data_IF_115539446995
#
_entry.id   IF_115539446995
#
_cell.length_a   1.000
_cell.length_b   1.000
_cell.length_c   1.000
_cell.angle_alpha   90.00
_cell.angle_beta   90.00
_cell.angle_gamma   90.00
#
_symmetry.space_group_name_H-M   'P 1'
#
loop_
_entity.id
_entity.type
_entity.pdbx_description
1 polymer ?
#
# COMPACT_ATOMS: atom_id res chain seq x y z
N UNK A 1 -15.89 -30.37 -63.84
CA UNK A 1 -14.86 -30.83 -64.88
C UNK A 1 -13.91 -30.31 -64.12
N UNK A 2 -13.46 -31.56 -63.21
CA UNK A 2 -12.28 -31.80 -63.81
C UNK A 2 -10.74 -31.06 -62.85
N UNK A 3 -10.28 -31.68 -61.96
CA UNK A 3 -9.99 -33.14 -61.50
C UNK A 3 -8.38 -32.98 -62.05
N UNK A 4 -7.73 -33.75 -60.81
CA UNK A 4 -6.40 -34.78 -61.08
C UNK A 4 -5.34 -33.63 -60.81
N UNK A 5 -4.12 -33.95 -59.99
CA UNK A 5 -3.75 -34.55 -58.93
C UNK A 5 -1.83 -35.00 -59.53
N UNK A 6 -1.23 -35.04 -58.05
CA UNK A 6 -0.30 -36.09 -57.68
C UNK A 6 1.20 -34.99 -58.30
N UNK A 7 1.70 -35.51 -57.14
CA UNK A 7 2.86 -35.61 -56.47
C UNK A 7 4.07 -35.06 -56.11
N UNK A 8 4.64 -35.25 -55.34
CA UNK A 8 5.33 -36.57 -54.58
C UNK A 8 6.67 -35.90 -54.94
N UNK A 9 7.40 -36.46 -53.55
CA UNK A 9 8.75 -37.06 -53.48
C UNK A 9 9.96 -35.84 -52.86
N UNK A 10 10.28 -35.90 -51.18
CA UNK A 10 11.15 -35.86 -50.31
C UNK A 10 12.66 -35.42 -51.04
N UNK A 11 13.02 -34.58 -50.20
CA UNK A 11 14.24 -34.84 -49.58
C UNK A 11 14.79 -33.98 -48.25
N UNK A 12 15.48 -35.06 -47.69
CA UNK A 12 15.51 -34.94 -46.04
C UNK A 12 17.13 -34.07 -46.43
N UNK A 13 17.52 -32.92 -45.75
CA UNK A 13 18.82 -32.91 -44.99
C UNK A 13 18.74 -31.53 -44.30
N UNK A 14 19.16 -31.47 -43.07
CA UNK A 14 20.11 -30.74 -41.92
C UNK A 14 19.85 -29.71 -41.22
N UNK A 15 19.33 -30.27 -40.15
CA UNK A 15 19.23 -29.24 -39.13
C UNK A 15 20.68 -28.66 -38.60
N UNK A 16 21.36 -28.07 -38.23
CA UNK A 16 22.57 -27.60 -37.45
C UNK A 16 22.08 -27.76 -35.89
N UNK A 17 23.02 -28.65 -34.98
CA UNK A 17 22.93 -28.75 -34.03
C UNK A 17 22.42 -27.03 -32.93
N UNK A 18 21.84 -27.93 -31.93
CA UNK A 18 21.44 -27.28 -30.58
C UNK A 18 22.31 -27.49 -30.04
N UNK A 19 23.59 -26.28 -29.19
CA UNK A 19 24.48 -26.39 -28.91
C UNK A 19 24.15 -24.97 -27.77
N UNK A 20 24.01 -25.47 -26.44
CA UNK A 20 24.09 -24.88 -25.53
C UNK A 20 23.33 -23.11 -24.68
N UNK A 21 22.07 -23.47 -24.61
CA UNK A 21 21.13 -21.99 -23.88
C UNK A 21 20.98 -22.51 -22.91
N UNK A 22 21.61 -23.89 -21.89
CA UNK A 22 21.30 -24.28 -20.33
C UNK A 22 21.87 -23.81 -19.30
N UNK A 23 22.94 -22.42 -19.69
CA UNK A 23 23.77 -22.48 -18.79
C UNK A 23 23.66 -20.98 -18.06
N UNK A 24 22.80 -20.26 -18.98
CA UNK A 24 21.68 -18.88 -18.26
C UNK A 24 20.77 -19.74 -16.95
N UNK A 25 19.74 -20.37 -17.48
CA UNK A 25 18.08 -20.73 -16.40
C UNK A 25 19.19 -21.31 -15.40
N UNK A 26 19.70 -22.26 -15.06
CA UNK A 26 20.61 -22.77 -13.87
C UNK A 26 21.17 -21.38 -13.06
N UNK A 27 21.35 -20.20 -13.92
CA UNK A 27 22.17 -19.05 -12.99
C UNK A 27 20.90 -18.56 -12.00
N UNK A 28 20.06 -18.24 -12.89
CA UNK A 28 19.25 -17.41 -11.92
C UNK A 28 18.26 -18.21 -10.72
N UNK A 29 18.20 -19.70 -10.50
CA UNK A 29 17.21 -20.42 -9.82
C UNK A 29 18.18 -20.85 -9.06
N UNK A 30 19.66 -20.32 -8.74
CA UNK A 30 20.59 -20.86 -8.12
C UNK A 30 20.60 -19.53 -6.94
N UNK A 31 20.50 -18.28 -7.51
CA UNK A 31 20.38 -17.00 -6.74
C UNK A 31 19.39 -17.05 -5.58
N UNK A 32 18.26 -17.13 -6.12
CA UNK A 32 17.18 -17.26 -5.42
C UNK A 32 17.08 -18.46 -4.35
N UNK A 33 17.72 -19.89 -4.80
CA UNK A 33 17.21 -21.44 -3.51
C UNK A 33 18.47 -21.04 -2.73
N UNK A 34 20.01 -20.50 -2.62
CA UNK A 34 20.71 -20.65 -1.75
C UNK A 34 20.67 -19.71 -0.61
N UNK A 35 20.08 -18.49 -0.29
CA UNK A 35 19.44 -18.06 0.53
C UNK A 35 17.99 -18.77 1.35
N UNK A 36 17.70 -20.15 0.76
CA UNK A 36 16.85 -20.48 1.67
C UNK A 36 17.99 -21.82 2.89
N UNK A 37 19.00 -21.66 2.92
CA UNK A 37 19.62 -22.71 3.89
C UNK A 37 20.11 -22.41 4.76
N UNK A 38 19.24 -23.10 5.89
CA UNK A 38 19.76 -22.76 7.21
C UNK A 38 19.73 -21.94 7.95
N UNK A 39 18.30 -21.50 8.86
CA UNK A 39 17.97 -21.19 10.19
C UNK A 39 16.81 -22.34 10.61
N UNK A 40 17.18 -22.74 11.33
CA UNK A 40 16.21 -23.74 12.70
C UNK A 40 15.68 -22.98 13.42
N UNK A 41 14.72 -22.51 13.52
CA UNK A 41 13.98 -21.52 14.70
C UNK A 41 12.89 -22.01 14.88
N UNK A 42 13.20 -22.54 16.51
CA UNK A 42 12.65 -22.87 17.50
C UNK A 42 11.90 -21.63 17.79
N UNK A 43 10.32 -21.73 18.05
CA UNK A 43 9.63 -21.10 18.00
C UNK A 43 9.99 -19.99 19.52
N UNK A 44 9.89 -18.10 19.22
CA UNK A 44 9.20 -17.16 20.43
C UNK A 44 9.61 -16.14 20.02
N UNK A 45 8.43 -15.57 20.38
CA UNK A 45 7.62 -14.55 19.45
C UNK A 45 8.71 -13.49 20.26
N UNK A 46 9.17 -12.63 19.40
CA UNK A 46 10.20 -11.75 20.31
C UNK A 46 9.81 -10.19 19.32
N UNK A 47 9.50 -9.39 20.20
CA UNK A 47 8.96 -8.00 19.81
C UNK A 47 10.12 -7.42 19.20
N UNK A 48 9.66 -6.48 17.61
CA UNK A 48 10.14 -5.85 17.29
C UNK A 48 11.05 -4.52 17.73
N UNK A 49 10.83 -4.45 19.04
CA UNK A 49 11.52 -3.10 19.77
C UNK A 49 12.93 -3.82 19.99
N UNK A 50 13.63 -4.91 20.33
CA UNK A 50 14.40 -5.21 20.78
C UNK A 50 15.40 -5.80 19.90
N UNK A 51 15.63 -5.53 18.63
CA UNK A 51 16.61 -5.82 17.75
C UNK A 51 17.39 -4.75 17.75
N UNK A 52 17.41 -3.38 18.34
CA UNK A 52 18.40 -2.05 17.86
C UNK A 52 19.91 -2.85 18.89
N UNK A 53 19.82 -3.17 19.88
CA UNK A 53 20.67 -2.93 21.08
C UNK A 53 22.41 -4.10 20.64
N UNK A 54 22.17 -4.62 19.64
CA UNK A 54 23.31 -5.55 19.22
C UNK A 54 23.95 -5.16 18.32
N UNK A 55 23.61 -3.93 17.56
CA UNK A 55 24.33 -3.89 16.00
C UNK A 55 25.39 -3.46 16.15
N UNK A 56 26.63 -3.92 15.66
CA UNK A 56 28.05 -2.97 15.02
C UNK A 56 27.57 -1.87 14.90
N UNK A 57 28.34 -1.05 15.53
CA UNK A 57 28.18 0.34 15.00
C UNK A 57 29.01 0.21 13.45
N UNK A 58 28.52 1.20 12.17
CA UNK A 58 29.65 1.28 11.37
C UNK A 58 30.35 2.68 11.53
N UNK A 59 31.43 2.24 10.84
CA UNK A 59 32.23 3.52 10.68
C UNK A 59 31.81 4.44 9.95
N UNK A 60 32.37 5.79 9.54
CA UNK A 60 31.60 7.07 8.57
C UNK A 60 32.04 6.46 7.04
N UNK A 61 33.13 5.77 7.14
CA UNK A 61 33.48 4.98 5.87
C UNK A 61 32.71 3.67 5.41
N UNK A 62 32.04 2.94 6.17
CA UNK A 62 31.08 2.06 6.07
C UNK A 62 30.26 2.99 5.67
N UNK A 63 29.01 3.46 6.30
CA UNK A 63 28.59 4.09 6.48
C UNK A 63 28.14 4.60 4.86
N UNK A 64 29.53 5.65 4.57
CA UNK A 64 29.66 6.03 3.23
C UNK A 64 29.19 4.99 1.77
N UNK A 65 30.19 3.68 2.01
CA UNK A 65 30.08 2.59 1.33
C UNK A 65 28.94 1.45 0.94
N UNK A 66 27.99 1.78 2.14
CA UNK A 66 26.90 0.96 2.07
C UNK A 66 26.07 1.68 1.31
N UNK A 67 25.92 3.43 1.84
CA UNK A 67 24.86 4.21 0.91
C UNK A 67 24.76 3.99 -0.82
N UNK A 68 26.27 4.11 -1.06
CA UNK A 68 26.84 4.31 -2.45
C UNK A 68 26.46 2.56 -3.27
N UNK A 69 26.72 1.32 -2.29
CA UNK A 69 26.09 0.72 -2.80
C UNK A 69 24.97 0.30 -2.99
N UNK A 70 23.95 0.68 -2.40
CA UNK A 70 22.37 0.70 -2.20
C UNK A 70 21.96 1.32 -3.17
N UNK A 71 22.34 2.99 -3.55
CA UNK A 71 22.29 4.03 -4.30
C UNK A 71 22.27 3.20 -5.74
N UNK A 72 23.66 2.76 -6.23
CA UNK A 72 23.95 2.43 -7.37
C UNK A 72 23.21 0.79 -7.77
N UNK A 73 23.13 -0.03 -6.73
CA UNK A 73 22.40 -1.22 -6.92
C UNK A 73 20.22 -0.74 -6.97
N UNK A 74 20.17 0.65 -6.25
CA UNK A 74 18.43 0.81 -6.71
C UNK A 74 19.32 1.37 -8.19
N UNK A 75 19.81 2.09 -8.97
CA UNK A 75 19.35 2.13 -10.14
C UNK A 75 19.90 1.29 -11.51
N UNK A 76 21.35 0.50 -10.83
CA UNK A 76 21.52 -0.23 -12.08
C UNK A 76 20.63 -1.71 -12.30
N UNK A 77 19.71 -1.96 -10.92
CA UNK A 77 19.38 -3.78 -10.75
C UNK A 77 20.69 -4.18 -11.13
N UNK A 78 21.98 -4.06 -10.47
CA UNK A 78 22.85 -5.53 -10.64
C UNK A 78 23.70 -5.11 -9.39
N UNK A 79 24.72 -6.44 -9.21
CA UNK A 79 25.45 -6.29 -8.62
C UNK A 79 26.68 -5.53 -8.34
N UNK A 80 26.76 -4.68 -7.57
CA UNK A 80 27.75 -2.83 -7.67
C UNK A 80 28.84 -3.88 -7.22
N UNK A 81 29.95 -3.15 -8.24
CA UNK A 81 31.22 -3.36 -7.88
C UNK A 81 32.11 -2.15 -7.62
N UNK A 82 32.91 -2.85 -6.69
CA UNK A 82 33.94 -1.70 -6.43
C UNK A 82 35.18 -0.67 -7.55
N UNK A 83 35.06 -1.03 -8.94
CA UNK A 83 35.31 -0.28 -9.47
C UNK A 83 34.56 1.05 -10.08
N UNK A 84 33.27 0.44 -10.21
CA UNK A 84 32.08 1.48 -10.04
C UNK A 84 32.05 2.40 -9.28
N UNK A 85 32.11 2.08 -7.54
CA UNK A 85 31.75 2.97 -6.64
C UNK A 85 33.55 3.89 -6.76
N UNK A 86 34.67 3.52 -7.03
CA UNK A 86 35.55 4.18 -7.39
C UNK A 86 35.73 5.35 -8.84
N UNK A 87 34.56 5.17 -9.00
CA UNK A 87 34.52 6.19 -10.74
C UNK A 87 33.54 7.56 -9.88
N UNK A 88 33.09 7.42 -9.09
CA UNK A 88 32.83 8.71 -8.00
C UNK A 88 33.85 9.33 -7.69
N UNK A 89 33.92 10.39 -8.75
CA UNK A 89 35.20 11.59 -7.70
C UNK A 89 34.83 12.39 -6.11
N UNK A 90 33.56 11.78 -5.60
CA UNK A 90 33.51 11.91 -4.75
C UNK A 90 34.24 11.42 -3.44
N UNK A 91 34.76 10.09 -3.66
CA UNK A 91 34.97 9.34 -2.94
C UNK A 91 36.48 9.28 -3.08
N UNK A 92 37.43 9.98 -2.31
CA UNK A 92 39.06 9.81 -2.17
C UNK A 92 39.56 8.55 -2.15
N UNK A 93 38.89 7.15 -2.39
CA UNK A 93 39.31 5.98 -2.20
C UNK A 93 39.62 5.21 -3.84
N UNK A 94 40.81 4.16 -2.90
CA UNK A 94 41.08 3.37 -4.10
C UNK A 94 40.09 1.79 -4.69
N UNK A 95 39.62 1.75 -5.92
CA UNK A 95 38.89 0.47 -5.50
C UNK A 95 39.45 -0.53 -4.88
N UNK A 96 40.77 -1.23 -4.92
CA UNK A 96 40.98 -1.77 -3.54
C UNK A 96 40.78 -1.61 -2.40
N UNK A 97 40.86 -0.18 -1.53
CA UNK A 97 40.06 0.03 -0.49
C UNK A 97 38.91 -0.06 -0.48
N UNK A 98 37.99 0.12 -1.50
CA UNK A 98 36.40 -0.37 -1.85
C UNK A 98 36.03 -1.66 -1.15
N UNK A 99 37.02 -2.42 -2.08
CA UNK A 99 36.65 -3.79 -2.13
C UNK A 99 37.01 -4.66 -0.48
N UNK A 100 37.44 -3.69 0.11
CA UNK A 100 38.12 -4.51 1.29
C UNK A 100 36.84 -3.78 2.13
N UNK A 101 36.54 -3.02 2.23
CA UNK A 101 35.10 -2.17 2.72
C UNK A 101 34.03 -2.93 2.78
N UNK A 102 33.89 -2.92 1.94
CA UNK A 102 32.56 -4.17 0.95
C UNK A 102 32.65 -5.36 1.39
N UNK A 103 34.09 -6.31 1.67
CA UNK A 103 34.30 -7.29 2.47
C UNK A 103 33.86 -7.27 3.54
N UNK A 104 34.47 -6.44 4.27
CA UNK A 104 33.63 -6.15 6.07
C UNK A 104 32.58 -5.91 6.27
N UNK A 105 32.12 -4.89 5.72
CA UNK A 105 29.88 -4.87 5.32
C UNK A 105 29.54 -6.29 5.15
N UNK A 106 30.15 -7.14 4.17
CA UNK A 106 29.57 -8.41 4.09
C UNK A 106 29.91 -9.33 5.17
N UNK A 107 30.66 -9.51 5.56
CA UNK A 107 31.16 -10.39 7.08
C UNK A 107 30.40 -9.41 8.31
N UNK A 108 30.18 -8.35 8.33
CA UNK A 108 29.31 -7.97 8.85
C UNK A 108 27.13 -8.20 8.68
N UNK A 109 27.20 -9.10 7.71
CA UNK A 109 26.06 -9.30 7.24
C UNK A 109 24.92 -7.94 6.61
N UNK A 110 25.46 -6.76 5.83
CA UNK A 110 24.90 -5.59 5.67
C UNK A 110 25.05 -6.02 4.03
N UNK A 111 25.58 -6.97 3.31
CA UNK A 111 26.03 -7.25 1.88
C UNK A 111 26.09 -8.10 1.84
N UNK A 112 26.12 -8.92 0.28
CA UNK A 112 25.97 -10.27 0.40
C UNK A 112 26.77 -10.41 -1.43
N UNK A 113 27.01 -11.91 -1.80
CA UNK A 113 27.69 -11.66 -3.45
C UNK A 113 26.28 -13.03 -3.61
N UNK A 114 25.61 -12.93 -4.53
CA UNK A 114 24.96 -13.59 -5.33
C UNK A 114 25.94 -14.94 -6.02
N UNK A 115 27.05 -14.49 -6.32
CA UNK A 115 28.08 -15.81 -6.60
C UNK A 115 29.48 -15.11 -6.65
N UNK A 116 30.62 -16.29 -6.47
CA UNK A 116 32.08 -15.89 -5.82
C UNK A 116 32.56 -15.02 -6.91
N UNK A 117 32.51 -14.70 -7.84
CA UNK A 117 32.69 -13.68 -8.99
C UNK A 117 31.87 -11.91 -9.32
N UNK A 118 30.84 -12.04 -8.88
CA UNK A 118 30.07 -10.85 -8.96
C UNK A 118 30.38 -9.63 -7.79
N UNK A 119 29.87 -8.68 -7.82
CA UNK A 119 29.61 -7.08 -7.12
C UNK A 119 29.13 -7.76 -5.69
N UNK A 120 28.63 -7.18 -5.13
CA UNK A 120 27.73 -7.02 -3.64
C UNK A 120 26.50 -6.59 -3.97
N UNK A 121 26.07 -6.94 -3.32
CA UNK A 121 24.11 -6.78 -3.69
C UNK A 121 23.47 -6.46 -1.15
N UNK A 122 23.07 -5.38 -1.42
CA UNK A 122 22.29 -5.22 -0.27
C UNK A 122 21.59 -6.49 -0.04
N UNK A 123 21.81 -6.77 1.32
CA UNK A 123 21.06 -7.29 2.32
C UNK A 123 19.78 -6.77 3.19
N UNK A 124 18.61 -7.47 3.35
CA UNK A 124 17.55 -6.76 4.00
C UNK A 124 18.41 -5.55 5.15
N UNK A 125 18.99 -6.09 6.05
CA UNK A 125 20.21 -5.62 7.07
C UNK A 125 20.65 -4.32 6.36
N UNK A 126 21.40 -4.52 5.39
CA UNK A 126 21.65 -3.19 4.76
C UNK A 126 20.93 -2.60 4.34
N UNK A 127 19.39 -2.33 3.82
CA UNK A 127 18.40 -1.74 3.09
C UNK A 127 17.97 -1.17 4.76
N UNK A 128 17.31 -1.85 5.39
CA UNK A 128 16.78 -1.11 6.81
C UNK A 128 17.82 -0.52 7.41
N UNK A 129 18.75 -0.38 7.58
CA UNK A 129 20.43 0.41 7.89
C UNK A 129 20.33 1.90 7.20
N UNK A 130 20.34 1.87 5.92
CA UNK A 130 20.16 2.65 4.76
C UNK A 130 19.28 3.44 5.01
N UNK A 131 17.83 2.59 5.16
CA UNK A 131 16.42 3.72 5.55
C UNK A 131 16.36 4.42 7.10
N UNK A 132 17.23 3.93 7.62
CA UNK A 132 17.00 4.10 9.21
C UNK A 132 18.02 5.51 9.34
N UNK A 133 19.52 4.65 8.73
CA UNK A 133 20.20 6.00 9.35
C UNK A 133 21.11 6.63 8.13
N UNK A 134 20.76 6.46 6.47
CA UNK A 134 21.91 6.66 5.64
C UNK A 134 21.05 7.63 4.92
N UNK A 135 19.81 7.70 4.36
CA UNK A 135 19.24 8.24 3.61
C UNK A 135 18.79 9.30 3.79
N UNK A 136 19.23 10.61 2.70
CA UNK A 136 18.62 11.88 3.09
C UNK A 136 17.27 11.59 2.00
N UNK A 137 15.82 12.28 2.43
CA UNK A 137 14.75 12.36 1.90
C UNK A 137 14.47 13.26 1.09
N UNK A 138 15.05 13.58 -0.36
CA UNK A 138 14.77 14.34 -1.31
C UNK A 138 13.57 15.23 -1.11
N UNK A 139 13.69 16.61 -1.48
CA UNK A 139 12.55 17.62 -1.56
C UNK A 139 12.10 17.06 -3.21
N UNK A 140 10.71 17.01 -3.10
CA UNK A 140 9.63 17.07 -4.30
C UNK A 140 10.36 17.92 -5.38
N UNK A 141 9.91 18.27 -6.51
CA UNK A 141 10.14 19.59 -7.14
C UNK A 141 9.21 19.73 -7.09
N UNK A 142 8.96 21.55 -7.29
CA UNK A 142 7.61 22.35 -7.29
C UNK A 142 6.88 21.69 -8.51
N UNK A 143 7.40 21.36 -9.27
CA UNK A 143 6.59 20.23 -10.41
C UNK A 143 5.21 19.25 -9.74
N UNK A 144 5.74 18.66 -9.31
CA UNK A 144 5.41 17.55 -8.38
C UNK A 144 4.64 17.79 -7.28
N UNK A 145 4.70 18.61 -6.74
CA UNK A 145 4.42 19.19 -5.28
C UNK A 145 2.85 20.16 -5.84
N UNK A 146 3.33 20.38 -7.04
CA UNK A 146 2.16 21.38 -7.34
C UNK A 146 0.80 20.25 -8.23
N UNK A 147 1.50 19.31 -8.81
CA UNK A 147 0.46 18.52 -9.57
C UNK A 147 -0.43 17.31 -8.36
N UNK A 148 0.47 17.06 -7.37
CA UNK A 148 0.19 16.33 -6.09
C UNK A 148 -1.35 17.59 -5.60
N UNK A 149 -0.79 18.65 -5.07
CA UNK A 149 -2.01 19.68 -4.84
C UNK A 149 -2.78 19.94 -5.49
N UNK A 150 -2.97 20.36 -6.79
CA UNK A 150 -3.79 20.60 -7.99
C UNK A 150 -4.71 19.21 -7.79
N UNK A 151 -4.41 18.08 -7.94
CA UNK A 151 -4.94 16.92 -8.29
C UNK A 151 -5.74 16.46 -6.78
N UNK A 152 -5.22 15.99 -6.03
CA UNK A 152 -5.90 15.79 -5.24
C UNK A 152 -6.76 16.96 -3.70
N UNK A 153 -6.37 17.77 -4.06
CA UNK A 153 -7.14 18.55 -3.22
C UNK A 153 -8.49 19.03 -3.19
N UNK A 154 -9.01 19.05 -4.38
CA UNK A 154 -10.11 19.04 -4.87
C UNK A 154 -10.94 17.55 -4.65
N UNK A 155 -10.40 16.56 -4.60
CA UNK A 155 -10.84 15.39 -4.46
C UNK A 155 -11.64 14.89 -3.35
N UNK A 156 -11.38 15.59 -2.23
CA UNK A 156 -11.15 15.29 -0.79
C UNK A 156 -12.54 15.27 -0.04
N UNK A 157 -13.63 15.60 -1.10
CA UNK A 157 -15.26 15.44 -1.12
C UNK A 157 -15.51 13.95 -1.42
N UNK A 158 -14.76 13.47 -2.11
CA UNK A 158 -15.21 12.34 -3.05
C UNK A 158 -14.41 10.96 -3.02
N UNK A 159 -14.15 10.37 -1.89
CA UNK A 159 -13.65 9.68 -1.41
C UNK A 159 -12.97 8.08 -2.71
N UNK A 160 -13.90 7.90 -3.44
CA UNK A 160 -13.84 6.91 -4.08
C UNK A 160 -12.66 7.81 -5.46
N UNK A 161 -12.97 8.65 -6.03
CA UNK A 161 -12.22 9.57 -7.22
C UNK A 161 -11.01 10.05 -6.40
N UNK A 162 -10.50 10.45 -5.14
CA UNK A 162 -9.31 10.68 -4.19
C UNK A 162 -8.71 9.14 -3.87
N UNK A 163 -8.97 7.93 -4.09
CA UNK A 163 -8.44 7.11 -3.77
C UNK A 163 -7.65 6.76 -5.31
N UNK A 164 -8.57 6.85 -6.22
CA UNK A 164 -8.33 6.41 -7.80
C UNK A 164 -7.22 7.01 -8.16
N UNK A 165 -7.29 8.49 -7.98
CA UNK A 165 -6.42 9.64 -8.12
C UNK A 165 -5.26 9.45 -7.63
N UNK A 166 -5.30 9.26 -6.16
CA UNK A 166 -3.84 9.02 -5.13
C UNK A 166 -2.24 8.03 -5.71
N UNK A 167 -3.82 6.68 -5.82
CA UNK A 167 -2.39 5.44 -6.19
C UNK A 167 -2.19 5.64 -7.69
N UNK A 168 -3.24 6.29 -8.97
CA UNK A 168 -2.04 6.94 -9.91
C UNK A 168 -1.28 7.39 -9.71
N UNK A 169 -1.33 8.83 -9.20
CA UNK A 169 -0.47 9.93 -9.17
C UNK A 169 0.67 9.02 -8.19
N UNK A 170 0.88 8.55 -7.04
CA UNK A 170 1.78 7.47 -6.84
C UNK A 170 2.80 6.78 -7.56
N UNK A 171 1.57 5.90 -7.96
CA UNK A 171 2.19 5.45 -9.25
C UNK A 171 2.87 5.38 -10.38
N UNK A 172 2.20 6.81 -10.91
CA UNK A 172 3.27 7.49 -11.93
C UNK A 172 4.36 7.77 -11.58
N UNK A 173 4.25 8.64 -10.41
CA UNK A 173 5.50 9.34 -10.09
C UNK A 173 6.75 8.55 -9.32
N UNK A 174 6.22 7.36 -8.88
CA UNK A 174 7.38 6.32 -8.51
C UNK A 174 8.23 5.59 -9.13
N UNK A 175 7.16 4.93 -10.81
CA UNK A 175 7.09 3.68 -11.32
C UNK A 175 6.71 2.67 -10.37
N UNK A 176 6.02 2.58 -9.32
CA UNK A 176 5.84 1.40 -8.19
C UNK A 176 4.58 1.29 -8.47
N UNK A 177 4.21 -0.01 -7.49
CA UNK A 177 2.57 -0.19 -7.60
C UNK A 177 1.70 0.75 -6.52
N UNK A 178 0.76 1.70 -6.85
CA UNK A 178 0.20 2.42 -5.72
C UNK A 178 -1.19 1.90 -4.95
N UNK A 179 -1.15 1.87 -3.87
CA UNK A 179 -2.18 1.77 -2.97
C UNK A 179 -3.03 2.82 -2.09
N UNK A 180 -4.33 2.72 -2.16
CA UNK A 180 -4.52 3.25 -1.01
C UNK A 180 -5.95 2.52 -0.71
N UNK A 181 -5.69 3.11 0.86
CA UNK A 181 -7.18 2.12 2.06
C UNK A 181 -7.86 3.76 2.04
N UNK A 182 -9.44 3.21 1.88
CA UNK A 182 -10.03 4.12 2.33
C UNK A 182 -10.40 4.18 4.31
N UNK A 183 -10.57 5.49 4.38
CA UNK A 183 -10.51 5.84 5.62
C UNK A 183 -11.70 4.71 6.28
N UNK A 184 -11.66 4.19 7.53
CA UNK A 184 -12.21 3.41 8.42
C UNK A 184 -13.57 3.84 8.72
N UNK A 185 -15.00 3.65 8.40
CA UNK A 185 -16.59 3.90 8.80
C UNK A 185 -16.12 3.95 10.08
N UNK A 186 -16.20 2.47 10.94
CA UNK A 186 -16.47 2.45 12.41
C UNK A 186 -16.00 3.23 13.34
N UNK A 187 -14.90 4.18 13.13
CA UNK A 187 -14.48 5.11 13.97
C UNK A 187 -14.99 6.57 13.94
N UNK A 188 -15.98 6.40 12.70
CA UNK A 188 -16.63 8.01 12.04
C UNK A 188 -17.53 8.14 13.17
N UNK A 189 -18.05 9.20 13.38
CA UNK A 189 -18.64 9.68 14.37
C UNK A 189 -19.96 10.02 13.29
N UNK A 190 -20.73 9.50 13.66
CA UNK A 190 -22.43 9.78 12.69
C UNK A 190 -22.48 11.39 13.13
N UNK A 191 -22.57 12.27 11.55
CA UNK A 191 -23.25 13.35 11.48
C UNK A 191 -25.13 13.72 12.07
N UNK A 192 -24.93 12.86 10.65
CA UNK A 192 -26.66 12.71 10.43
C UNK A 192 -26.77 11.37 9.59
N UNK A 193 -28.35 11.00 10.15
CA UNK A 193 -28.84 9.96 9.04
C UNK A 193 -30.11 10.48 8.25
N UNK A 194 -30.08 10.74 6.87
CA UNK A 194 -31.42 10.97 6.71
C UNK A 194 -31.68 10.05 5.65
N UNK A 195 -33.02 9.80 5.54
CA UNK A 195 -33.90 8.54 4.25
C UNK A 195 -34.48 9.43 3.57
N UNK A 196 -34.22 8.94 2.12
CA UNK A 196 -35.06 9.38 1.04
C UNK A 196 -35.70 8.62 0.12
N UNK A 197 -37.32 8.74 -0.01
CA UNK A 197 -37.85 7.70 -0.54
C UNK A 197 -37.32 8.03 -2.38
N UNK A 198 -37.82 6.91 -2.73
CA UNK A 198 -36.82 6.73 -4.39
C UNK A 198 -38.22 5.69 -4.76
N UNK A 199 -38.20 5.80 -6.24
CA UNK A 199 -38.93 4.83 -6.91
C UNK A 199 -39.75 3.90 -6.53
N UNK A 200 -40.47 3.12 -6.42
CA UNK A 200 -41.39 2.06 -5.71
C UNK A 200 -41.14 1.88 -4.65
N UNK A 201 -41.33 0.55 -3.74
CA UNK A 201 -40.85 0.11 -2.22
C UNK A 201 -39.04 0.05 -1.77
N UNK A 202 -38.45 1.22 -1.95
CA UNK A 202 -37.21 1.47 -1.77
C UNK A 202 -36.90 2.72 -0.85
N UNK A 203 -35.79 2.95 -0.07
CA UNK A 203 -35.79 3.52 0.78
C UNK A 203 -34.03 3.94 0.76
N UNK A 204 -33.61 5.06 0.15
CA UNK A 204 -32.34 5.38 0.26
C UNK A 204 -31.69 5.60 1.86
N UNK A 205 -30.74 5.53 2.63
CA UNK A 205 -30.52 5.93 3.31
C UNK A 205 -29.28 6.76 3.01
N UNK A 206 -29.05 8.14 4.03
CA UNK A 206 -27.68 8.82 3.50
C UNK A 206 -27.26 8.91 5.10
N UNK A 207 -26.05 8.05 5.53
CA UNK A 207 -25.09 8.47 6.39
C UNK A 207 -24.29 9.11 6.46
N UNK A 208 -23.86 10.60 7.04
CA UNK A 208 -23.35 11.71 6.71
C UNK A 208 -22.14 11.56 8.51
N UNK A 209 -21.19 11.12 7.76
CA UNK A 209 -20.01 10.93 8.96
C UNK A 209 -18.69 12.14 9.46
N UNK A 210 -19.08 12.76 10.45
CA UNK A 210 -18.01 13.98 10.62
C UNK A 210 -16.55 13.69 9.99
N UNK A 211 -16.42 15.08 9.14
CA UNK A 211 -14.93 14.86 8.00
C UNK A 211 -15.58 14.71 6.89
N UNK A 212 -16.91 14.31 6.52
CA UNK A 212 -17.50 14.62 5.05
C UNK A 212 -17.54 13.12 4.32
N UNK A 213 -17.56 12.15 5.26
CA UNK A 213 -17.38 11.09 4.62
C UNK A 213 -19.01 10.75 4.39
N UNK A 214 -19.53 10.38 3.28
CA UNK A 214 -21.13 10.05 3.15
C UNK A 214 -21.29 8.63 2.84
N UNK A 215 -22.17 7.45 3.91
CA UNK A 215 -22.15 6.21 3.06
C UNK A 215 -23.41 6.26 2.90
N UNK A 216 -23.86 5.99 1.80
CA UNK A 216 -25.12 5.80 1.19
C UNK A 216 -25.78 3.40 0.93
N UNK A 217 -26.87 3.40 1.52
CA UNK A 217 -27.69 2.14 1.43
C UNK A 217 -29.15 2.08 0.80
N UNK A 218 -29.31 1.35 -0.41
CA UNK A 218 -31.13 1.26 -0.87
C UNK A 218 -31.53 0.34 0.12
N UNK A 219 -31.95 0.21 0.54
CA UNK A 219 -33.11 -0.72 1.75
C UNK A 219 -34.62 -1.20 0.95
N UNK A 220 -35.07 -1.97 0.63
CA UNK A 220 -36.65 -2.33 0.31
C UNK A 220 -37.25 -2.23 1.55
N UNK A 221 -38.75 -1.34 1.26
CA UNK A 221 -39.45 -0.63 2.18
C UNK A 221 -40.95 -1.02 1.33
N UNK A 222 -41.80 -1.90 1.89
CA UNK A 222 -42.79 -1.73 1.29
C UNK A 222 -44.43 -1.27 1.95
N UNK A 223 -44.05 -0.24 1.92
CA UNK A 223 -45.09 0.50 2.58
C UNK A 223 -45.49 2.15 2.02
N UNK A 224 -46.13 2.69 1.82
CA UNK A 224 -46.76 3.61 1.32
C UNK A 224 -46.30 5.20 2.53
N UNK A 225 -45.48 5.26 2.68
CA UNK A 225 -44.81 6.51 3.82
C UNK A 225 -45.24 7.91 3.46
N UNK A 226 -45.83 8.85 3.93
CA UNK A 226 -45.95 10.06 3.31
C UNK A 226 -44.35 10.95 4.09
N UNK A 227 -44.04 11.92 3.44
CA UNK A 227 -42.67 12.62 3.45
C UNK A 227 -42.26 12.97 4.82
N UNK A 228 -43.88 13.65 5.48
CA UNK A 228 -43.91 14.01 7.27
C UNK A 228 -43.79 12.97 7.96
N UNK A 229 -43.83 11.25 7.95
CA UNK A 229 -43.53 10.57 8.94
C UNK A 229 -42.10 10.07 8.63
N UNK A 230 -41.72 10.19 7.71
CA UNK A 230 -40.26 9.93 7.26
C UNK A 230 -39.52 10.87 8.05
N UNK A 231 -39.98 12.36 7.84
CA UNK A 231 -39.16 13.42 8.55
C UNK A 231 -39.14 13.62 10.01
N UNK A 232 -40.17 12.54 10.54
CA UNK A 232 -40.37 12.22 11.90
C UNK A 232 -39.11 11.37 12.62
N UNK A 233 -39.37 10.45 11.92
CA UNK A 233 -38.43 9.05 12.26
C UNK A 233 -37.16 9.54 11.88
N UNK A 234 -36.78 9.96 11.19
CA UNK A 234 -35.20 10.50 10.82
C UNK A 234 -34.79 11.54 12.14
N UNK A 235 -35.70 12.54 12.58
CA UNK A 235 -35.52 13.70 13.74
C UNK A 235 -35.22 12.69 14.71
N UNK A 236 -35.87 12.01 15.16
CA UNK A 236 -36.45 11.07 16.52
C UNK A 236 -34.75 9.90 16.14
N UNK A 237 -34.63 9.31 15.15
CA UNK A 237 -32.93 8.76 14.59
C UNK A 237 -31.96 9.02 15.02
N UNK A 238 -31.86 10.32 14.80
CA UNK A 238 -30.34 11.54 14.82
C UNK A 238 -30.88 11.65 16.46
N UNK A 239 -31.48 12.21 16.95
CA UNK A 239 -31.42 12.85 17.93
C UNK A 239 -30.75 11.64 19.58
N UNK A 240 -30.88 9.90 18.80
CA UNK A 240 -30.82 8.68 19.39
C UNK A 240 -29.22 8.52 19.11
N UNK A 241 -28.68 9.09 18.09
CA UNK A 241 -27.55 8.32 17.04
C UNK A 241 -26.41 9.66 16.44
N UNK A 242 -26.74 10.43 16.70
CA UNK A 242 -25.77 11.11 15.80
C UNK A 242 -24.67 11.94 17.05
N UNK A 243 -23.62 11.89 17.02
CA UNK A 243 -22.97 11.79 18.00
C UNK A 243 -21.81 10.51 18.40
N UNK A 244 -22.48 9.62 18.16
CA UNK A 244 -21.75 8.07 18.13
C UNK A 244 -20.88 7.63 17.32
N UNK A 245 -20.36 6.73 17.53
CA UNK A 245 -19.34 6.14 16.17
C UNK A 245 -20.41 5.16 15.68
N UNK A 246 -19.92 4.80 14.48
CA UNK A 246 -20.86 3.58 13.60
C UNK A 246 -20.53 2.35 14.26
N UNK A 247 -19.55 2.09 15.40
CA UNK A 247 -19.34 1.21 16.49
C UNK A 247 -20.21 0.97 17.23
N UNK A 248 -20.39 2.34 18.16
CA UNK A 248 -20.73 2.64 19.43
C UNK A 248 -22.83 2.05 18.78
N UNK A 249 -22.98 2.48 17.21
CA UNK A 249 -23.89 2.45 17.17
C UNK A 249 -24.76 0.91 17.04
N UNK A 250 -23.91 -0.09 16.24
CA UNK A 250 -23.81 -1.04 16.12
C UNK A 250 -24.42 -1.76 17.22
N UNK A 251 -23.30 -1.86 18.47
CA UNK A 251 -23.21 -2.36 19.84
C UNK A 251 -24.57 -1.85 20.65
N UNK A 252 -25.20 -0.56 20.31
CA UNK A 252 -25.98 -0.36 21.54
C UNK A 252 -27.05 0.01 20.42
N UNK A 253 -27.68 -0.21 19.36
CA UNK A 253 -28.75 0.38 18.75
C UNK A 253 -29.96 0.04 19.07
N UNK A 254 -30.32 -1.44 19.82
CA UNK A 254 -31.70 -2.37 19.97
C UNK A 254 -31.45 -1.47 21.77
N UNK A 255 -30.62 -1.50 22.06
CA UNK A 255 -31.12 -0.38 23.98
C UNK A 255 -31.67 0.70 23.45
N UNK A 256 -30.71 1.75 22.72
CA UNK A 256 -31.00 2.97 22.49
C UNK A 256 -32.54 3.22 21.39
N UNK A 257 -33.03 2.17 21.16
CA UNK A 257 -34.14 2.60 19.84
C UNK A 257 -35.29 1.47 20.78
N UNK A 258 -35.18 0.55 21.75
CA UNK A 258 -35.98 -0.35 22.87
C UNK A 258 -37.41 0.14 23.09
N UNK A 259 -36.98 1.45 23.31
CA UNK A 259 -38.38 2.38 24.03
C UNK A 259 -39.74 3.19 22.67
N UNK A 260 -38.84 3.24 21.49
CA UNK A 260 -38.94 4.23 20.04
C UNK A 260 -40.23 2.78 19.50
N UNK A 261 -41.47 3.90 19.81
CA UNK A 261 -42.50 3.46 18.92
C UNK A 261 -43.03 4.00 17.61
N UNK A 262 -42.70 3.63 16.05
CA UNK A 262 -43.49 4.17 15.15
C UNK A 262 -44.81 3.20 14.63
N UNK A 263 -45.14 4.13 14.13
CA UNK A 263 -46.47 3.33 13.35
C UNK A 263 -45.45 2.75 11.50
N UNK A 264 -44.86 3.53 11.25
CA UNK A 264 -44.22 3.44 10.10
C UNK A 264 -43.95 1.87 9.64
N UNK A 265 -42.76 1.38 10.74
CA UNK A 265 -41.88 0.66 10.98
C UNK A 265 -40.44 0.75 10.41
N UNK A 266 -40.29 2.14 10.57
CA UNK A 266 -39.49 2.30 9.70
C UNK A 266 -38.10 2.27 11.00
N UNK A 267 -38.10 2.46 12.40
CA UNK A 267 -37.08 1.84 13.10
C UNK A 267 -37.19 0.98 13.51
N UNK A 268 -37.88 -0.04 13.02
CA UNK A 268 -37.81 -1.37 12.91
C UNK A 268 -36.96 -1.83 12.36
N UNK A 269 -36.94 -1.15 10.67
CA UNK A 269 -36.19 -1.42 9.52
C UNK A 269 -34.87 -1.27 10.31
N UNK A 270 -34.68 -0.23 10.76
CA UNK A 270 -33.07 0.56 10.83
C UNK A 270 -33.31 -0.41 12.26
N UNK A 271 -33.39 -1.32 13.05
CA UNK A 271 -33.00 -2.09 13.99
C UNK A 271 -32.55 -3.46 13.41
N UNK A 272 -33.53 -3.95 12.07
CA UNK A 272 -33.58 -5.43 11.57
C UNK A 272 -31.95 -5.08 10.80
N UNK A 273 -31.80 -4.02 9.96
CA UNK A 273 -31.13 -3.67 9.29
C UNK A 273 -29.88 -3.24 9.57
N UNK A 274 -29.48 -3.48 10.83
CA UNK A 274 -28.24 -2.10 11.54
C UNK A 274 -27.39 -2.86 11.27
N UNK A 275 -27.04 -4.81 11.27
CA UNK A 275 -25.68 -4.58 10.76
C UNK A 275 -25.13 -4.13 9.39
N UNK A 276 -26.18 -4.33 8.70
CA UNK A 276 -25.81 -3.40 7.12
C UNK A 276 -25.56 -2.20 6.94
N UNK A 277 -26.60 -1.41 7.76
CA UNK A 277 -26.58 -0.21 7.53
C UNK A 277 -25.03 1.12 8.24
N UNK A 278 -25.26 0.21 9.39
CA UNK A 278 -23.91 0.48 10.62
C UNK A 278 -22.42 -0.44 10.34
N UNK A 279 -22.52 -1.21 9.48
CA UNK A 279 -21.80 -1.40 9.40
C UNK A 279 -20.73 -0.74 8.33
N UNK A 280 -18.92 -1.24 8.60
CA UNK A 280 -18.17 -0.99 7.81
C UNK A 280 -18.58 -1.91 6.90
N UNK A 281 -18.28 -1.88 5.19
CA UNK A 281 -17.96 -2.47 4.49
C UNK A 281 -17.19 -3.25 5.15
N UNK A 282 -16.90 -4.58 4.78
CA UNK A 282 -16.48 -5.57 6.00
C UNK A 282 -14.57 -5.54 5.37
N UNK A 283 -14.38 -4.74 4.41
CA UNK A 283 -13.19 -4.33 3.41
C UNK A 283 -13.18 -2.79 3.46
N UNK A 284 -12.41 -2.27 4.22
CA UNK A 284 -11.70 -1.16 3.61
C UNK A 284 -11.65 -0.89 2.40
N UNK A 285 -12.24 -0.57 1.75
CA UNK A 285 -11.93 -0.15 0.13
C UNK A 285 -10.52 0.21 -0.41
N UNK A 286 -9.80 -0.88 -0.53
CA UNK A 286 -8.81 -0.67 -1.34
C UNK A 286 -8.40 -0.50 -2.65
N UNK A 287 -8.12 0.60 -3.19
CA UNK A 287 -7.45 0.82 -4.37
C UNK A 287 -6.06 0.26 -4.77
N UNK A 288 -5.92 -0.08 -6.10
CA UNK A 288 -4.91 -0.37 -6.62
C UNK A 288 -4.61 0.60 -7.70
N UNK A 289 -3.21 1.36 -8.14
CA UNK A 289 -2.80 1.83 -9.39
C UNK A 289 -1.26 1.59 -9.93
N UNK A 290 -1.53 1.57 -11.35
CA UNK A 290 -0.49 1.47 -12.55
C UNK A 290 0.75 0.32 -12.17
N UNK A 291 -0.07 -1.14 -12.10
CA UNK A 291 0.16 -2.47 -11.96
C UNK A 291 1.39 -2.86 -13.42
N UNK A 292 0.84 -1.71 -14.27
CA UNK A 292 1.53 -1.84 -15.35
C UNK A 292 2.91 -0.94 -15.17
N UNK A 293 3.09 0.08 -14.02
CA UNK A 293 4.31 0.22 -13.94
C UNK A 293 5.85 -0.67 -12.82
N UNK A 294 4.66 -1.54 -12.11
CA UNK A 294 5.77 -2.69 -11.52
C UNK A 294 5.58 -3.17 -11.79
N UNK A 295 5.30 -3.66 -13.03
CA UNK A 295 5.57 -4.77 -13.97
C UNK A 295 6.24 -4.24 -14.67
N UNK A 296 7.09 -3.43 -15.34
CA UNK A 296 8.39 -2.74 -15.83
C UNK A 296 9.22 -2.84 -15.47
N UNK A 297 9.24 -3.17 -13.85
CA UNK A 297 10.41 -3.98 -13.11
C UNK A 297 11.27 -4.65 -13.40
N UNK A 298 12.65 -4.72 -13.72
CA UNK A 298 13.67 -5.77 -13.91
C UNK A 298 13.37 -7.21 -12.90
N UNK A 299 12.45 -7.32 -11.85
CA UNK A 299 12.48 -8.03 -10.99
C UNK A 299 10.80 -9.09 -11.47
N UNK A 300 10.22 -8.30 -12.33
CA UNK A 300 9.02 -9.24 -12.60
C UNK A 300 9.14 -9.56 -14.74
N UNK A 301 10.39 -9.94 -14.83
CA UNK A 301 10.35 -10.61 -16.12
C UNK A 301 10.45 -11.97 -16.17
N UNK A 302 9.99 -12.63 -15.22
CA UNK A 302 10.05 -14.08 -15.27
C UNK A 302 8.41 -14.31 -14.98
N UNK A 303 7.29 -15.21 -15.11
CA UNK A 303 6.05 -15.58 -15.33
C UNK A 303 5.94 -16.02 -13.98
N UNK A 304 6.56 -16.19 -12.79
CA UNK A 304 6.46 -16.59 -11.94
C UNK A 304 6.01 -15.61 -10.64
N UNK A 305 6.79 -14.52 -10.75
CA UNK A 305 6.92 -13.07 -10.32
C UNK A 305 5.89 -12.13 -10.69
N UNK A 306 5.50 -12.51 -12.08
CA UNK A 306 4.25 -11.43 -12.43
C UNK A 306 3.01 -12.42 -11.52
N UNK A 307 2.97 -13.56 -11.73
CA UNK A 307 1.95 -14.55 -11.00
C UNK A 307 1.97 -14.20 -9.50
N UNK A 308 2.90 -14.18 -8.20
CA UNK A 308 3.01 -13.90 -7.03
C UNK A 308 2.44 -12.06 -6.97
N UNK A 309 2.94 -11.61 -7.76
CA UNK A 309 2.29 -9.87 -7.77
C UNK A 309 0.64 -9.70 -7.91
N UNK A 310 0.11 -10.66 -9.00
CA UNK A 310 -1.21 -10.81 -9.32
C UNK A 310 -2.09 -11.59 -7.56
N UNK A 311 -1.10 -12.51 -7.39
CA UNK A 311 -2.09 -13.54 -5.97
C UNK A 311 -2.39 -12.30 -5.06
N UNK A 312 -1.34 -11.53 -4.72
CA UNK A 312 -1.24 -10.57 -3.99
C UNK A 312 -2.19 -8.75 -4.10
N UNK A 313 -2.28 -8.38 -4.92
CA UNK A 313 -3.50 -7.77 -5.80
C UNK A 313 -5.04 -8.42 -5.90
N UNK A 314 -4.79 -10.00 -5.58
CA UNK A 314 -6.27 -10.77 -5.37
C UNK A 314 -6.85 -10.68 -4.33
N UNK A 315 -5.51 -10.82 -3.51
CA UNK A 315 -6.19 -11.17 -1.80
C UNK A 315 -6.19 -9.54 -1.40
N UNK A 316 -6.97 -9.04 -1.38
CA UNK A 316 -7.30 -7.76 -1.19
C UNK A 316 -7.34 -7.96 0.45
N UNK A 317 -7.89 -8.62 0.67
CA UNK A 317 -8.00 -8.46 2.46
C UNK A 317 -6.81 -8.67 3.21
N UNK A 318 -6.12 -9.68 2.91
CA UNK A 318 -4.49 -10.00 3.35
C UNK A 318 -3.91 -8.35 3.25
N UNK A 319 -4.06 -7.74 2.00
CA UNK A 319 -3.60 -6.42 1.59
C UNK A 319 -3.87 -5.56 2.90
N UNK A 320 -5.10 -5.32 3.14
CA UNK A 320 -5.89 -4.41 3.85
C UNK A 320 -5.65 -4.60 5.63
N UNK A 321 -5.05 -5.75 5.89
CA UNK A 321 -4.73 -6.39 6.96
C UNK A 321 -3.72 -6.25 7.57
N UNK A 322 -2.28 -6.40 6.39
CA UNK A 322 -1.28 -5.35 6.65
C UNK A 322 -0.83 -4.07 6.53
N UNK A 323 -2.20 -3.63 5.80
CA UNK A 323 -2.25 -2.17 5.76
C UNK A 323 -2.28 -1.09 7.43
N UNK A 324 -3.47 -2.32 7.79
CA UNK A 324 -4.38 -1.73 9.32
C UNK A 324 -2.86 -1.94 10.48
N UNK A 325 -2.73 -3.36 9.98
CA UNK A 325 -1.58 -3.91 11.14
C UNK A 325 0.00 -2.41 11.00
N UNK A 326 0.12 -1.91 9.65
CA UNK A 326 1.22 -0.51 10.24
C UNK A 326 0.65 0.49 10.50
N UNK A 327 -0.52 1.10 10.72
CA UNK A 327 -1.41 1.53 10.87
C UNK A 327 -1.40 1.82 12.99
N UNK A 328 -1.76 0.29 12.91
CA UNK A 328 -2.31 0.35 14.73
C UNK A 328 -0.72 -0.04 15.29
N UNK A 329 0.48 0.19 14.91
CA UNK A 329 1.56 -0.26 15.15
C UNK A 329 2.36 1.60 15.56
N UNK A 330 1.45 2.11 15.20
CA UNK A 330 2.27 3.94 15.27
C UNK A 330 0.96 4.45 14.74
N UNK A 331 -0.02 4.90 15.76
CA UNK A 331 -1.09 5.71 15.26
C UNK A 331 -0.92 7.03 15.53
N UNK A 332 -0.01 7.52 15.93
CA UNK A 332 0.67 8.95 15.69
C UNK A 332 1.36 9.21 14.53
N UNK A 333 1.85 8.28 13.58
CA UNK A 333 2.36 8.46 12.35
C UNK A 333 1.67 8.76 11.24
N UNK A 334 0.49 9.91 11.26
CA UNK A 334 -0.20 11.02 10.53
C UNK A 334 0.41 11.38 9.61
N UNK A 335 0.72 11.25 8.60
CA UNK A 335 1.64 12.17 7.10
C UNK A 335 2.75 12.16 7.90
N UNK A 336 3.02 10.88 8.26
CA UNK A 336 4.85 10.20 8.09
C UNK A 336 4.84 8.99 7.61
N UNK A 337 5.85 8.71 6.90
CA UNK A 337 5.88 7.36 6.17
C UNK A 337 6.37 6.27 7.51
N UNK A 338 5.92 5.00 7.16
CA UNK A 338 5.96 3.77 7.64
C UNK A 338 6.30 2.49 6.54
N UNK A 339 7.43 2.23 6.71
CA UNK A 339 8.36 1.62 5.77
C UNK A 339 8.53 -0.14 6.49
N UNK A 340 8.21 -0.67 5.61
CA UNK A 340 8.21 -2.07 5.62
C UNK A 340 9.03 -3.11 4.32
N UNK A 341 10.16 -3.12 5.11
CA UNK A 341 11.32 -4.16 3.87
C UNK A 341 11.22 -5.84 4.17
N UNK A 342 10.85 -6.31 2.87
CA UNK A 342 10.34 -7.71 2.48
C UNK A 342 10.01 -8.41 3.67
N UNK A 343 10.63 -9.24 4.17
CA UNK A 343 9.68 -10.57 5.15
C UNK A 343 9.96 -9.18 6.70
N UNK A 344 9.65 -8.36 6.97
CA UNK A 344 9.08 -7.14 7.80
C UNK A 344 7.66 -7.46 8.12
N UNK A 345 7.10 -7.44 6.71
CA UNK A 345 5.47 -8.12 6.80
C UNK A 345 5.72 -9.79 7.65
N UNK A 346 5.03 -9.99 8.64
CA UNK A 346 4.85 -11.49 8.60
C UNK A 346 3.61 -12.45 7.88
N UNK A 347 4.25 -11.95 6.41
CA UNK A 347 3.39 -12.30 5.16
C UNK A 347 4.23 -13.13 4.22
N UNK A 348 4.75 -14.34 4.44
CA UNK A 348 5.97 -14.82 3.59
C UNK A 348 5.66 -14.52 1.98
N UNK A 349 4.11 -14.06 1.53
CA UNK A 349 3.77 -13.90 0.36
C UNK A 349 4.65 -12.24 -0.29
N UNK A 350 4.66 -11.62 0.53
CA UNK A 350 5.47 -10.49 0.97
C UNK A 350 6.82 -10.20 1.41
N UNK A 351 7.70 -11.30 1.45
CA UNK A 351 9.25 -11.55 1.52
C UNK A 351 9.85 -10.62 0.34
N UNK A 352 9.41 -10.68 -0.96
CA UNK A 352 9.95 -10.05 -2.06
C UNK A 352 9.70 -8.75 -2.46
N UNK A 353 8.97 -7.98 -1.59
CA UNK A 353 8.27 -6.58 -1.80
C UNK A 353 8.73 -5.97 -0.75
N UNK A 354 8.77 -4.14 -0.70
CA UNK A 354 8.52 -3.83 0.52
C UNK A 354 7.26 -2.76 0.21
N UNK A 355 6.95 -2.12 0.85
CA UNK A 355 5.58 -1.10 1.28
C UNK A 355 6.35 0.29 1.87
N UNK A 356 6.03 0.83 1.71
CA UNK A 356 5.72 2.91 1.98
C UNK A 356 4.77 3.16 1.77
N UNK A 357 4.19 3.12 3.31
CA UNK A 357 2.66 3.81 3.35
C UNK A 357 2.86 4.79 4.14
N UNK A 358 1.71 5.68 4.34
CA UNK A 358 1.11 7.01 5.27
C UNK A 358 0.02 7.06 5.27
N UNK A 359 -0.07 7.22 6.78
CA UNK A 359 -1.64 7.55 7.05
C UNK A 359 -1.85 8.55 6.83
N UNK A 360 -3.05 8.88 5.72
CA UNK A 360 -3.87 10.33 5.65
C UNK A 360 -5.07 10.69 6.78
N UNK A 361 -5.79 11.59 6.67
CA UNK A 361 -7.20 12.43 7.93
C UNK A 361 -7.95 13.07 6.42
N UNK A 362 -9.02 12.28 6.93
CA UNK A 362 -10.02 12.71 6.71
C UNK A 362 -10.96 12.93 7.47
N UNK A 363 -11.20 14.50 8.20
CA UNK A 363 -11.84 14.76 9.87
C UNK A 363 -11.58 13.94 10.48
N UNK A 364 -12.12 13.36 10.74
CA UNK A 364 -11.94 12.14 11.93
C UNK A 364 -11.59 10.86 11.89
N UNK A 365 -11.68 10.07 10.62
CA UNK A 365 -11.40 8.93 10.35
C UNK A 365 -9.88 9.07 9.50
N UNK A 366 -9.32 8.00 9.80
CA UNK A 366 -8.10 8.18 8.96
C UNK A 366 -7.58 6.59 8.10
N UNK A 367 -7.44 6.74 6.80
CA UNK A 367 -7.04 6.46 5.58
C UNK A 367 -5.40 5.96 5.55
N UNK A 368 -5.18 5.09 5.00
CA UNK A 368 -3.43 5.01 4.19
C UNK A 368 -3.57 4.95 3.00
N UNK A 369 -2.65 5.68 2.29
CA UNK A 369 -2.07 5.44 1.02
C UNK A 369 -0.63 5.48 1.04
N UNK A 370 0.28 4.86 -0.41
CA UNK A 370 1.28 3.95 -0.45
C UNK A 370 1.51 3.90 -1.48
N UNK A 371 2.32 3.08 -2.15
CA UNK A 371 3.20 2.16 -2.71
C UNK A 371 3.74 0.99 -2.53
N UNK A 372 3.75 0.09 -3.36
CA UNK A 372 4.33 -1.29 -3.57
C UNK A 372 5.04 -1.90 -3.86
N UNK A 373 6.70 -2.02 -4.26
CA UNK A 373 7.49 -2.43 -4.95
C UNK A 373 8.38 -3.72 -4.47
N UNK A 374 9.38 -3.61 -5.52
CA UNK A 374 10.71 -4.93 -4.90
C UNK A 374 11.31 -4.53 -3.91
N UNK A 375 12.08 -5.22 -3.37
CA UNK A 375 12.28 -4.74 -1.87
C UNK A 375 14.18 -4.04 -2.90
N UNK A 376 14.55 -3.70 -3.64
CA UNK A 376 15.01 -2.79 -4.69
C UNK A 376 14.27 -1.68 -5.41
N UNK A 377 13.71 -0.59 -4.28
CA UNK A 377 13.08 0.56 -4.57
C UNK A 377 13.67 1.66 -4.04
N UNK A 378 13.51 3.02 -4.88
CA UNK A 378 14.23 4.16 -4.77
C UNK A 378 13.26 4.58 -3.29
N UNK A 379 14.11 4.09 -2.00
CA UNK A 379 13.21 4.29 -0.40
C UNK A 379 12.83 6.18 -0.43
N UNK A 380 14.09 6.63 -0.89
CA UNK A 380 13.90 8.42 -0.23
C UNK A 380 12.68 9.07 -1.71
N UNK A 381 12.87 8.79 -2.88
CA UNK A 381 11.56 9.07 -3.23
C UNK A 381 10.25 9.06 -3.14
N UNK A 382 9.90 7.17 -2.85
CA UNK A 382 9.20 6.61 -2.39
C UNK A 382 8.31 7.54 -1.23
N UNK A 383 8.92 7.38 -0.02
CA UNK A 383 9.16 8.45 1.52
C UNK A 383 8.37 9.72 0.82
N UNK A 384 9.25 10.48 0.13
CA UNK A 384 8.84 11.80 -0.38
C UNK A 384 7.76 12.11 -1.12
N UNK A 385 6.74 11.32 -1.98
CA UNK A 385 5.80 11.15 -2.38
C UNK A 385 4.30 10.61 -2.06
N UNK A 386 5.01 9.53 -1.03
CA UNK A 386 3.95 9.19 0.28
C UNK A 386 3.57 10.45 0.93
N UNK A 387 4.43 11.19 1.62
CA UNK A 387 4.40 11.64 2.96
C UNK A 387 3.83 13.15 2.18
N UNK A 388 4.26 13.77 1.08
CA UNK A 388 3.70 14.70 0.37
C UNK A 388 2.09 14.62 -0.42
N UNK A 389 1.47 13.24 -0.40
CA UNK A 389 0.59 13.28 -1.00
C UNK A 389 -0.43 12.89 0.16
N UNK A 390 -0.07 12.64 1.52
CA UNK A 390 -0.73 12.62 2.62
C UNK A 390 -0.76 14.10 3.18
N UNK A 391 0.12 15.12 3.21
CA UNK A 391 -0.10 16.18 3.58
C UNK A 391 -1.14 16.81 2.79
N UNK A 392 -1.28 17.09 1.64
CA UNK A 392 -2.07 17.65 0.81
C UNK A 392 -3.35 17.23 1.33
N UNK A 393 -3.70 15.95 1.14
CA UNK A 393 -5.13 15.24 1.90
C UNK A 393 -5.50 15.91 2.99
N UNK A 394 -4.36 15.67 4.59
CA UNK A 394 -4.50 16.31 5.71
C UNK A 394 -5.04 17.87 6.00
N UNK A 395 -3.99 18.08 5.12
CA UNK A 395 -4.91 19.99 4.99
C UNK A 395 -5.54 20.22 4.48
N UNK A 396 -5.90 19.67 3.02
CA UNK A 396 -7.11 19.96 2.09
C UNK A 396 -8.49 19.94 3.39
N UNK A 397 -8.40 18.67 4.19
CA UNK A 397 -9.92 17.82 4.86
C UNK A 397 -9.71 18.77 6.10
N UNK A 398 -8.70 19.17 6.71
CA UNK A 398 -9.11 20.05 8.11
C UNK A 398 -9.75 21.68 7.26
N UNK A 399 -9.45 22.00 6.36
CA UNK A 399 -10.09 23.17 6.05
C UNK A 399 -11.32 22.61 6.03
N UNK A 400 -11.66 21.49 5.16
CA UNK A 400 -13.33 21.21 4.91
C UNK A 400 -14.35 21.15 6.35
N UNK A 401 -13.62 21.04 7.24
CA UNK A 401 -14.23 20.27 8.45
C UNK A 401 -14.39 21.74 9.30
N UNK A 402 -13.54 22.88 8.94
CA UNK A 402 -13.36 24.61 9.48
C UNK A 402 -14.70 25.16 8.97
N UNK A 403 -14.86 24.45 7.73
CA UNK A 403 -16.08 25.29 7.21
C UNK A 403 -17.27 24.82 7.54
N UNK A 404 -17.55 23.89 7.80
CA UNK A 404 -18.94 22.98 8.34
C UNK A 404 -18.97 23.96 9.54
N UNK A 405 -18.14 23.75 10.32
CA UNK A 405 -18.67 24.62 11.82
C UNK A 405 -18.80 25.91 11.76
N UNK A 406 -18.68 26.59 10.98
CA UNK A 406 -18.92 28.39 10.66
C UNK A 406 -20.33 28.23 10.12
N UNK A 407 -20.83 27.42 9.46
CA UNK A 407 -22.40 27.91 9.00
C UNK A 407 -23.65 26.89 9.67
N UNK A 408 -23.14 26.03 10.94
CA UNK A 408 -24.27 26.14 11.92
C UNK A 408 -24.71 27.02 13.04
#
# INVERSE_FOLDING_TARGET
MDALALGGVRDESVLPSRVDDVSARTRCEMLFRKSQCAYDVSTSVVNAEDQHEDRPSLSDRERTILRLVVEEFVDEAGPVGSRSLAKDSSLDLSAASIRNTMADLEDMGYLDHPYTSAGRVPTRLGYRTFVDELMDTPQLTEVEREMLKMRLARLVRDTDELLRESTRLLSTLSNLLGIALSPRLATGVLDRLDIVPLSGSRLMFVLSVRGGVVKTLVLGFESDLERSEIERVVSILNERLAGLTLREIRETHEERMKDLRDKTGLIQLVVDESSVLFSEPEEGRLEFGGTENILSQPEFQEPDDVRRLIEIIEDEDRVVQVLENLFESDPDAVGQAIIRIGGETDEEEMESYSIVTSPYRLGETVGTLGVIGPTRMDYPRAVALVENAADVINRSGSELSSASDDSA
#
